data_IF_531553361955
#
_entry.id   IF_531553361955
#
_cell.length_a   1.000
_cell.length_b   1.000
_cell.length_c   1.000
_cell.angle_alpha   90.00
_cell.angle_beta   90.00
_cell.angle_gamma   90.00
#
_symmetry.space_group_name_H-M   'P 1'
#
loop_
_entity.id
_entity.type
_entity.pdbx_description
1 polymer ?
#
# COMPACT_ATOMS: atom_id res chain seq x y z
N UNK A 1 -65.56 33.03 15.64
CA UNK A 1 -65.56 31.69 16.26
C UNK A 1 -64.43 31.19 15.70
N UNK A 2 -63.12 30.77 16.77
CA UNK A 2 -61.81 30.97 16.33
C UNK A 2 -61.19 29.39 16.35
N UNK A 3 -60.97 28.25 15.46
CA UNK A 3 -60.40 27.75 15.59
C UNK A 3 -59.03 27.01 15.47
N UNK A 4 -58.16 26.71 16.78
CA UNK A 4 -56.36 26.42 16.35
C UNK A 4 -55.81 25.37 15.93
N UNK A 5 -55.52 24.92 15.05
CA UNK A 5 -55.06 23.69 15.33
C UNK A 5 -54.02 23.29 15.85
N UNK A 6 -54.36 22.28 16.53
CA UNK A 6 -53.03 21.58 17.33
C UNK A 6 -52.28 20.88 16.39
N UNK A 7 -50.94 21.27 16.61
CA UNK A 7 -49.70 20.52 15.59
C UNK A 7 -49.23 19.79 16.96
N UNK A 8 -49.35 18.15 16.07
CA UNK A 8 -48.81 17.28 16.32
C UNK A 8 -47.20 16.89 16.61
N UNK A 9 -46.02 17.15 17.23
CA UNK A 9 -44.75 17.24 16.93
C UNK A 9 -44.39 15.52 17.29
N UNK A 10 -44.24 15.00 16.20
CA UNK A 10 -43.38 13.08 16.21
C UNK A 10 -42.14 13.73 16.61
N UNK A 11 -41.95 12.97 17.90
CA UNK A 11 -40.04 12.93 17.94
C UNK A 11 -39.79 11.73 17.29
N UNK A 12 -38.48 12.03 16.29
CA UNK A 12 -37.93 10.68 15.44
C UNK A 12 -36.70 10.17 16.66
N UNK A 13 -36.41 9.16 17.06
CA UNK A 13 -35.86 8.61 18.14
C UNK A 13 -34.85 7.75 17.39
N UNK A 14 -33.94 8.38 16.97
CA UNK A 14 -32.38 8.02 16.24
C UNK A 14 -32.03 7.22 17.18
N UNK A 15 -31.76 5.71 16.29
CA UNK A 15 -31.35 4.70 16.51
C UNK A 15 -30.00 4.99 16.59
N UNK A 16 -28.99 5.16 17.39
CA UNK A 16 -27.14 4.74 16.88
C UNK A 16 -26.97 3.26 17.07
N UNK A 17 -26.84 3.10 15.70
CA UNK A 17 -25.89 1.62 15.45
C UNK A 17 -24.66 2.19 15.89
N UNK A 18 -24.15 1.68 17.16
CA UNK A 18 -22.67 1.83 17.45
C UNK A 18 -22.28 0.71 16.63
N UNK A 19 -21.27 0.74 15.80
CA UNK A 19 -20.66 -0.41 15.28
C UNK A 19 -19.48 -0.94 16.64
N UNK A 20 -19.41 -1.99 16.29
CA UNK A 20 -18.76 -2.74 17.35
C UNK A 20 -17.01 -2.53 16.55
N UNK A 21 -16.07 -1.84 17.91
CA UNK A 21 -14.96 -2.00 17.01
C UNK A 21 -14.04 -3.59 16.44
N UNK A 22 -13.08 -3.23 15.88
CA UNK A 22 -12.55 -4.14 15.44
C UNK A 22 -12.08 -5.15 16.44
N UNK A 23 -12.43 -6.28 16.59
CA UNK A 23 -11.83 -7.36 16.80
C UNK A 23 -10.07 -7.65 16.94
N UNK A 24 -9.41 -7.10 17.52
CA UNK A 24 -7.79 -7.68 17.41
C UNK A 24 -7.93 -9.28 17.10
N UNK A 25 -7.72 -9.46 15.78
CA UNK A 25 -7.88 -10.84 15.71
C UNK A 25 -6.42 -11.89 16.26
N UNK A 26 -7.26 -12.60 16.91
CA UNK A 26 -6.31 -13.46 17.98
C UNK A 26 -5.10 -14.02 17.27
N UNK A 27 -3.98 -13.58 17.40
CA UNK A 27 -2.54 -14.72 16.52
C UNK A 27 -3.16 -16.15 16.60
N UNK A 28 -2.95 -16.78 15.85
CA UNK A 28 -2.84 -18.38 16.19
C UNK A 28 -1.93 -18.89 16.14
N UNK A 29 -2.05 -20.07 17.13
CA UNK A 29 -0.93 -20.66 17.92
C UNK A 29 -0.72 -22.16 16.56
N UNK A 30 0.53 -22.60 16.00
CA UNK A 30 0.55 -23.76 15.14
C UNK A 30 0.23 -24.55 16.37
N UNK A 31 0.34 -25.74 15.89
CA UNK A 31 0.77 -27.11 17.15
C UNK A 31 2.18 -27.06 17.01
N UNK A 32 2.70 -27.64 18.20
CA UNK A 32 3.95 -27.55 18.89
C UNK A 32 5.16 -28.51 17.67
N UNK A 33 4.90 -28.76 17.06
CA UNK A 33 5.68 -29.57 15.88
C UNK A 33 6.24 -28.52 14.45
N UNK A 34 4.89 -28.02 14.48
CA UNK A 34 5.06 -26.84 13.41
C UNK A 34 5.36 -25.22 14.25
N UNK A 35 5.35 -25.31 15.30
CA UNK A 35 5.94 -23.83 16.26
C UNK A 35 7.47 -23.46 15.27
N UNK A 36 8.02 -23.59 14.13
CA UNK A 36 8.45 -22.93 13.11
C UNK A 36 8.32 -21.74 12.21
N UNK A 37 7.44 -21.34 12.46
CA UNK A 37 7.59 -19.82 12.02
C UNK A 37 7.56 -18.61 12.10
N UNK A 38 8.85 -18.07 11.62
CA UNK A 38 9.13 -16.60 12.66
C UNK A 38 8.17 -15.58 12.75
N UNK A 39 8.37 -15.19 13.71
CA UNK A 39 8.07 -13.70 14.41
C UNK A 39 8.14 -12.62 12.57
N UNK A 40 7.24 -12.05 12.43
CA UNK A 40 7.67 -11.37 11.37
C UNK A 40 7.39 -9.76 11.73
N UNK A 41 8.33 -9.23 11.73
CA UNK A 41 8.50 -7.59 11.58
C UNK A 41 8.96 -7.03 10.73
N UNK A 42 7.85 -5.77 10.89
CA UNK A 42 8.76 -4.82 9.64
C UNK A 42 9.93 -3.88 10.06
N UNK A 43 11.13 -3.95 9.29
CA UNK A 43 12.48 -3.65 9.72
C UNK A 43 12.52 -2.40 8.79
N UNK A 44 11.84 -1.92 8.13
CA UNK A 44 11.59 -0.60 7.35
C UNK A 44 10.78 -0.33 6.59
N UNK A 45 10.00 0.60 6.56
CA UNK A 45 8.79 0.91 6.09
C UNK A 45 8.99 3.15 5.74
N UNK A 46 8.54 2.89 4.88
CA UNK A 46 9.21 4.16 3.59
C UNK A 46 7.84 4.02 2.69
N UNK A 47 7.09 5.25 2.85
CA UNK A 47 5.70 5.00 1.68
C UNK A 47 5.38 6.49 1.23
N UNK A 48 5.86 6.80 0.11
CA UNK A 48 5.97 8.33 -1.07
C UNK A 48 4.79 8.31 -1.70
N UNK A 49 4.02 9.51 -1.10
CA UNK A 49 3.05 9.81 -1.62
C UNK A 49 2.57 11.21 -2.34
N UNK A 50 3.04 11.15 -3.60
CA UNK A 50 3.10 12.52 -4.16
C UNK A 50 1.57 12.99 -4.93
N UNK A 51 0.97 14.56 -4.66
CA UNK A 51 -0.18 15.35 -4.71
C UNK A 51 -0.50 15.22 -6.04
N UNK A 52 1.07 15.29 -7.04
CA UNK A 52 0.23 15.23 -8.21
C UNK A 52 1.17 14.20 -9.24
N UNK A 53 1.49 13.12 -9.26
CA UNK A 53 2.08 12.13 -9.99
C UNK A 53 1.26 11.73 -11.16
N UNK A 54 1.91 11.15 -11.77
CA UNK A 54 1.06 10.21 -13.03
C UNK A 54 -0.25 9.56 -12.90
N UNK A 55 -1.48 9.70 -12.58
CA UNK A 55 -2.16 8.34 -12.51
C UNK A 55 -2.54 7.61 -14.32
N UNK A 56 -2.03 6.38 -13.71
CA UNK A 56 -2.56 5.47 -14.50
C UNK A 56 -3.70 4.76 -14.53
N UNK A 57 -4.15 4.97 -13.55
CA UNK A 57 -5.61 4.24 -13.37
C UNK A 57 -7.21 4.67 -14.35
N UNK A 58 -7.07 5.31 -14.28
CA UNK A 58 -8.30 6.17 -15.07
C UNK A 58 -8.13 6.44 -16.48
N UNK A 59 -6.71 6.70 -16.82
CA UNK A 59 -6.27 7.06 -17.90
C UNK A 59 -6.50 8.33 -18.59
N UNK A 60 -6.98 9.48 -17.83
CA UNK A 60 -7.68 10.60 -17.82
C UNK A 60 -6.34 11.51 -17.66
N UNK A 61 -6.60 12.50 -18.83
CA UNK A 61 -5.43 13.28 -19.65
C UNK A 61 -4.14 13.02 -18.97
N UNK A 62 -3.29 11.45 -19.60
CA UNK A 62 -2.45 11.28 -19.67
C UNK A 62 -1.58 11.33 -20.83
N UNK A 63 -0.53 12.40 -20.70
CA UNK A 63 0.50 12.77 -22.24
C UNK A 63 0.84 11.54 -22.54
N UNK A 64 1.09 11.84 -24.10
CA UNK A 64 2.06 11.27 -24.54
C UNK A 64 3.13 11.42 -24.55
N UNK A 65 4.08 10.51 -24.69
CA UNK A 65 5.70 10.92 -24.01
C UNK A 65 6.74 10.75 -25.21
N UNK A 66 8.11 10.74 -25.38
CA UNK A 66 8.76 10.43 -26.20
C UNK A 66 9.86 10.14 -24.89
N UNK A 67 10.55 8.87 -25.55
CA UNK A 67 11.70 8.34 -24.86
C UNK A 67 12.44 7.29 -25.70
N UNK A 68 13.94 7.08 -25.19
CA UNK A 68 14.93 6.19 -26.32
C UNK A 68 14.98 5.28 -24.99
N UNK A 69 15.67 4.18 -25.93
CA UNK A 69 15.86 2.56 -25.20
C UNK A 69 17.13 2.56 -25.25
N UNK A 70 17.33 2.49 -23.98
CA UNK A 70 18.87 2.19 -23.49
C UNK A 70 19.32 1.17 -23.00
N UNK A 71 20.74 0.29 -22.70
CA UNK A 71 20.91 -0.64 -22.01
C UNK A 71 20.81 -0.89 -20.91
N UNK A 72 19.90 0.47 -19.96
CA UNK A 72 19.77 0.43 -18.84
C UNK A 72 18.54 0.73 -18.54
N UNK A 73 17.28 0.84 -20.01
CA UNK A 73 16.31 0.65 -19.56
C UNK A 73 15.69 2.06 -20.20
N UNK A 74 14.40 2.49 -20.40
CA UNK A 74 13.83 3.67 -21.44
C UNK A 74 13.94 4.71 -20.68
N UNK A 75 14.34 5.81 -21.10
CA UNK A 75 14.98 6.87 -20.48
C UNK A 75 13.88 8.21 -21.53
N UNK A 76 13.30 8.96 -20.46
CA UNK A 76 12.65 10.17 -21.35
C UNK A 76 13.44 10.74 -22.25
N UNK A 77 12.95 11.03 -23.49
CA UNK A 77 13.60 12.69 -24.33
C UNK A 77 12.27 13.36 -24.63
N UNK A 78 12.88 14.68 -24.79
CA UNK A 78 11.98 15.90 -25.33
C UNK A 78 13.14 16.87 -26.13
N UNK A 79 12.86 18.30 -26.30
CA UNK A 79 13.20 19.40 -26.70
C UNK A 79 14.24 19.95 -25.94
N UNK A 80 14.41 19.67 -24.33
CA UNK A 80 15.24 19.81 -23.41
C UNK A 80 16.67 18.91 -23.09
N UNK A 81 15.93 17.59 -23.33
CA UNK A 81 16.90 16.24 -22.83
C UNK A 81 17.39 15.96 -24.35
N UNK A 82 17.44 15.95 -25.48
CA UNK A 82 17.71 15.48 -26.87
C UNK A 82 17.10 14.64 -27.73
N UNK A 83 17.12 14.43 -28.61
CA UNK A 83 16.39 13.76 -29.92
C UNK A 83 16.09 12.62 -29.43
N UNK A 84 14.96 11.85 -29.51
CA UNK A 84 13.44 10.57 -29.49
C UNK A 84 13.64 9.99 -30.79
N UNK A 85 14.12 8.68 -30.41
CA UNK A 85 13.08 7.41 -30.97
C UNK A 85 12.05 7.36 -31.02
N UNK A 86 11.18 7.15 -30.18
CA UNK A 86 9.73 6.38 -30.45
C UNK A 86 9.06 8.06 -29.40
N UNK A 87 8.24 8.21 -30.07
CA UNK A 87 6.93 9.33 -29.45
C UNK A 87 5.86 8.84 -29.83
N UNK A 88 4.65 9.71 -29.07
CA UNK A 88 3.19 9.80 -28.82
C UNK A 88 2.77 8.71 -28.64
N UNK A 89 3.29 7.68 -27.43
CA UNK A 89 3.24 6.82 -26.64
C UNK A 89 2.59 7.27 -25.55
N UNK A 90 1.13 6.76 -25.01
CA UNK A 90 0.86 7.40 -23.96
C UNK A 90 1.92 7.14 -22.80
N UNK A 91 1.89 7.92 -21.80
CA UNK A 91 2.83 7.91 -20.89
C UNK A 91 2.98 6.43 -19.74
N UNK A 92 1.29 6.16 -19.89
CA UNK A 92 1.26 4.74 -18.85
C UNK A 92 1.47 3.57 -19.60
N UNK A 93 1.50 3.20 -20.67
CA UNK A 93 2.12 2.20 -20.94
C UNK A 93 3.61 2.49 -21.32
N UNK A 94 4.38 3.07 -21.39
CA UNK A 94 5.95 3.27 -21.07
C UNK A 94 6.40 2.76 -20.15
N UNK A 95 6.28 2.79 -18.84
CA UNK A 95 6.82 2.38 -17.64
C UNK A 95 8.03 3.20 -17.32
N UNK A 96 8.25 4.53 -18.03
CA UNK A 96 9.41 5.22 -17.89
C UNK A 96 9.46 5.60 -16.79
N UNK A 97 10.76 5.19 -15.89
CA UNK A 97 11.20 5.55 -14.39
C UNK A 97 10.99 7.23 -13.92
N UNK A 98 10.98 8.29 -15.01
CA UNK A 98 10.83 9.54 -14.66
C UNK A 98 9.61 9.68 -15.27
N UNK A 99 8.72 10.41 -14.69
CA UNK A 99 7.56 11.49 -15.26
C UNK A 99 7.56 12.49 -16.07
N UNK A 100 6.44 12.58 -16.84
CA UNK A 100 6.65 13.80 -18.01
C UNK A 100 6.38 15.08 -17.19
N UNK A 101 7.38 16.24 -17.92
CA UNK A 101 7.30 17.36 -17.43
C UNK A 101 5.87 18.11 -16.98
N UNK A 102 5.83 18.89 -16.07
CA UNK A 102 4.24 18.70 -15.47
C UNK A 102 3.63 18.00 -14.05
N UNK A 103 4.40 16.85 -14.40
CA UNK A 103 4.14 15.77 -13.06
C UNK A 103 5.28 16.19 -11.97
N UNK A 104 4.75 15.50 -10.73
CA UNK A 104 5.17 15.38 -9.67
C UNK A 104 6.12 14.43 -9.85
N UNK A 105 6.96 13.76 -8.76
CA UNK A 105 7.84 12.64 -8.33
C UNK A 105 6.69 11.61 -8.58
N UNK A 106 6.98 10.35 -8.91
CA UNK A 106 6.52 9.01 -8.93
C UNK A 106 6.33 8.50 -7.31
N UNK A 107 4.59 7.82 -7.02
CA UNK A 107 4.42 7.30 -5.50
C UNK A 107 5.79 6.21 -5.61
N UNK A 108 6.14 5.80 -4.44
CA UNK A 108 7.20 5.16 -3.62
C UNK A 108 6.79 3.98 -2.42
N UNK A 109 7.08 2.94 -2.17
CA UNK A 109 7.06 2.46 -1.61
C UNK A 109 7.87 1.17 -1.51
N UNK A 110 8.54 1.31 -0.01
CA UNK A 110 8.97 0.27 0.41
C UNK A 110 9.15 -0.61 1.75
N UNK A 111 9.21 -1.52 1.98
CA UNK A 111 8.44 -2.44 3.11
C UNK A 111 9.66 -3.48 2.96
N UNK A 112 10.42 -3.65 4.50
CA UNK A 112 11.21 -4.91 4.84
C UNK A 112 10.99 -5.42 5.97
N UNK A 113 10.92 -6.87 5.84
CA UNK A 113 10.14 -8.03 6.80
C UNK A 113 11.42 -8.77 7.46
N UNK A 114 11.65 -9.05 8.12
CA UNK A 114 13.22 -9.62 8.64
C UNK A 114 12.89 -11.48 8.40
N UNK A 115 12.75 -11.71 7.15
CA UNK A 115 12.52 -13.11 7.04
C UNK A 115 13.86 -13.33 6.29
N UNK A 116 14.12 -14.28 5.41
CA UNK A 116 15.29 -14.82 4.81
C UNK A 116 14.90 -14.33 3.44
N UNK A 117 16.54 -14.24 2.58
CA UNK A 117 16.43 -13.01 2.10
C UNK A 117 16.04 -12.80 0.49
N UNK A 118 15.07 -14.13 0.36
CA UNK A 118 14.64 -14.50 -1.35
C UNK A 118 13.27 -13.37 -0.82
N UNK A 119 12.53 -12.83 0.17
CA UNK A 119 11.03 -12.51 0.64
C UNK A 119 11.18 -11.26 1.55
N UNK A 120 12.28 -11.06 1.34
CA UNK A 120 12.46 -9.86 3.23
C UNK A 120 12.29 -8.26 2.68
N UNK A 121 11.73 -8.16 1.10
CA UNK A 121 12.01 -6.56 0.61
C UNK A 121 11.09 -6.33 -0.26
N UNK A 122 9.96 -5.77 -0.34
CA UNK A 122 9.12 -4.78 -1.11
C UNK A 122 9.01 -3.73 -1.84
N UNK A 123 9.43 -3.55 -2.42
CA UNK A 123 9.51 -1.98 -2.96
C UNK A 123 8.42 -1.98 -5.25
N UNK A 124 8.18 -1.18 -4.56
CA UNK A 124 7.69 -0.45 -5.83
C UNK A 124 7.45 0.93 -6.45
N UNK A 125 7.30 1.19 -7.92
CA UNK A 125 7.43 2.85 -8.12
C UNK A 125 5.86 2.50 -8.95
N UNK A 126 5.23 4.18 -9.41
CA UNK A 126 4.05 4.53 -9.85
C UNK A 126 5.18 4.69 -11.23
N UNK A 127 5.15 4.51 -12.54
CA UNK A 127 3.76 3.60 -13.05
C UNK A 127 4.66 2.50 -13.67
N UNK A 128 5.67 2.13 -12.81
CA UNK A 128 6.72 0.92 -13.75
C UNK A 128 5.93 -0.24 -12.93
N UNK A 129 5.10 -0.34 -11.64
CA UNK A 129 4.47 -1.54 -11.60
C UNK A 129 3.42 -1.29 -10.45
N UNK A 130 3.26 0.26 -9.96
CA UNK A 130 2.07 0.26 -9.15
C UNK A 130 0.88 0.47 -9.20
N UNK A 131 -0.21 -0.22 -9.80
CA UNK A 131 -1.65 0.14 -10.02
C UNK A 131 -2.13 1.40 -8.26
N UNK A 132 -2.63 2.41 -8.49
CA UNK A 132 -2.96 3.36 -7.87
C UNK A 132 -4.39 3.19 -7.53
N UNK A 133 -5.07 2.99 -6.62
CA UNK A 133 -6.29 3.98 -6.12
C UNK A 133 -5.89 5.06 -5.68
N UNK A 134 -7.37 5.85 -5.14
CA UNK A 134 -7.20 7.53 -5.22
C UNK A 134 -5.93 7.82 -3.72
N UNK A 135 -6.12 9.10 -3.93
CA UNK A 135 -5.12 9.24 -2.52
C UNK A 135 -5.64 8.78 -1.11
N UNK A 136 -4.81 8.21 -1.03
CA UNK A 136 -5.03 7.42 0.55
C UNK A 136 -6.07 5.88 0.53
N UNK A 137 -5.63 5.52 -0.90
CA UNK A 137 -5.54 3.88 -0.51
C UNK A 137 -4.66 3.35 -2.02
N UNK A 138 -3.46 2.86 -1.55
CA UNK A 138 -2.64 2.26 -1.66
C UNK A 138 -2.83 0.91 -1.39
N UNK A 139 -3.03 0.16 -2.83
CA UNK A 139 -2.73 -1.81 -2.60
C UNK A 139 -1.81 -1.66 -3.35
N UNK A 140 -0.56 -2.38 -2.73
CA UNK A 140 0.80 -2.58 -3.34
C UNK A 140 0.96 -4.63 -3.19
N UNK A 141 0.93 -4.70 -4.56
CA UNK A 141 0.94 -6.06 -4.81
C UNK A 141 2.71 -6.20 -4.55
N UNK A 142 3.21 -6.52 -3.39
CA UNK A 142 5.18 -6.51 -3.97
C UNK A 142 5.25 -8.06 -4.42
N UNK A 143 5.68 -7.83 -5.48
CA UNK A 143 6.26 -9.12 -6.59
C UNK A 143 5.48 -10.27 -7.23
N UNK A 144 6.16 -11.11 -7.87
CA UNK A 144 5.69 -12.03 -8.85
C UNK A 144 5.34 -13.05 -7.74
N UNK A 145 4.85 -14.10 -8.55
CA UNK A 145 4.23 -15.08 -7.87
C UNK A 145 5.05 -16.21 -6.47
N UNK A 146 6.14 -15.58 -5.97
CA UNK A 146 6.15 -16.18 -4.99
C UNK A 146 6.25 -15.39 -3.40
N UNK A 147 5.58 -14.35 -3.21
CA UNK A 147 5.50 -13.54 -1.94
C UNK A 147 4.14 -12.32 -2.36
N UNK A 148 3.66 -12.31 -1.33
CA UNK A 148 2.29 -11.59 -1.44
C UNK A 148 2.11 -10.60 -0.25
N UNK A 149 3.03 -9.43 -0.08
CA UNK A 149 2.95 -8.27 0.60
C UNK A 149 1.65 -7.45 0.20
N UNK A 150 0.53 -7.30 0.67
CA UNK A 150 -0.39 -6.03 0.40
C UNK A 150 -0.22 -5.10 2.18
N UNK A 151 0.27 -3.18 1.17
CA UNK A 151 -0.29 -2.48 2.06
C UNK A 151 -1.65 -1.23 1.14
N UNK A 152 -2.02 -1.28 2.64
CA UNK A 152 -3.29 -0.17 2.51
C UNK A 152 -3.08 0.66 3.54
N UNK A 153 -2.84 1.90 2.93
CA UNK A 153 -2.93 2.70 4.03
C UNK A 153 -3.40 4.41 3.11
N UNK A 154 -4.01 5.50 4.32
CA UNK A 154 -4.34 7.14 4.39
C UNK A 154 -3.58 7.86 4.44
N UNK A 155 -2.60 8.31 3.54
CA UNK A 155 -1.94 9.67 3.79
C UNK A 155 -2.29 10.95 4.17
N UNK A 156 -3.53 11.22 4.23
CA UNK A 156 -4.56 12.37 4.70
C UNK A 156 -5.60 11.97 5.11
N UNK A 157 -5.81 11.17 6.25
CA UNK A 157 -7.02 11.12 6.93
C UNK A 157 -7.79 12.68 7.43
N UNK A 158 -8.92 11.92 7.59
CA UNK A 158 -9.84 13.36 7.87
C UNK A 158 -9.79 13.20 9.37
N UNK A 159 -9.17 12.03 10.19
CA UNK A 159 -8.46 11.94 11.44
C UNK A 159 -7.20 11.45 11.65
N UNK A 160 -6.79 12.23 12.71
CA UNK A 160 -5.11 11.34 12.72
C UNK A 160 -5.65 10.67 14.09
N UNK A 161 -4.69 9.74 13.98
CA UNK A 161 -3.33 8.99 13.76
C UNK A 161 -3.50 8.88 11.94
N UNK A 162 -2.35 8.68 10.89
CA UNK A 162 -2.59 8.27 9.60
C UNK A 162 -2.16 6.17 9.88
N UNK A 163 -3.34 6.11 9.45
CA UNK A 163 -3.18 4.13 9.34
C UNK A 163 -2.82 3.58 8.42
N UNK A 164 -1.69 2.71 8.56
CA UNK A 164 -1.57 1.77 7.40
C UNK A 164 -1.87 0.65 7.74
N UNK A 165 -1.99 -0.59 6.92
CA UNK A 165 -2.35 -2.12 7.13
C UNK A 165 -1.46 -2.58 6.09
N UNK A 166 -0.90 -3.74 6.86
CA UNK A 166 0.03 -4.53 6.01
C UNK A 166 -0.52 -6.22 5.92
N UNK A 167 -0.63 -6.62 5.21
CA UNK A 167 -1.05 -8.44 5.20
C UNK A 167 -0.05 -9.14 4.24
N UNK A 168 0.73 -10.14 4.89
CA UNK A 168 1.55 -11.11 4.30
C UNK A 168 1.21 -11.96 4.31
N UNK A 169 1.72 -12.97 2.94
CA UNK A 169 0.88 -14.14 3.05
C UNK A 169 2.18 -14.77 1.53
N UNK A 170 3.22 -15.01 2.63
CA UNK A 170 4.79 -15.65 1.66
C UNK A 170 3.97 -16.87 1.57
N UNK A 171 4.63 -17.48 0.01
CA UNK A 171 4.86 -18.24 -0.95
C UNK A 171 6.03 -19.51 -0.27
N UNK A 172 6.15 -18.74 0.49
CA UNK A 172 7.65 -19.63 1.60
C UNK A 172 6.73 -20.89 2.51
N UNK A 173 7.11 -22.07 2.71
CA UNK A 173 6.64 -23.05 3.48
C UNK A 173 7.91 -23.47 4.67
N UNK A 174 7.74 -23.50 5.84
CA UNK A 174 8.65 -23.87 6.63
C UNK A 174 8.49 -25.89 7.21
N UNK A 175 9.20 -26.00 7.20
CA UNK A 175 9.26 -27.35 7.85
C UNK A 175 9.00 -27.57 8.87
N UNK A 176 7.96 -28.52 8.97
CA UNK A 176 7.81 -28.81 10.63
C UNK A 176 8.84 -30.03 11.54
N UNK A 177 8.80 -30.44 12.83
CA UNK A 177 9.76 -31.31 13.31
C UNK A 177 9.69 -32.83 12.50
N UNK A 178 8.01 -33.11 12.74
CA UNK A 178 7.31 -34.25 12.27
C UNK A 178 7.45 -34.30 10.49
N UNK A 179 8.16 -33.61 9.69
CA UNK A 179 8.79 -33.88 8.29
C UNK A 179 7.50 -32.82 7.45
N UNK A 180 6.29 -32.76 8.32
CA UNK A 180 5.07 -31.84 7.49
C UNK A 180 5.50 -30.31 6.91
N UNK A 181 5.37 -29.93 5.63
CA UNK A 181 5.09 -28.46 5.60
C UNK A 181 4.07 -27.79 6.45
N UNK A 182 4.55 -26.24 6.64
CA UNK A 182 3.62 -25.23 7.37
C UNK A 182 3.65 -23.83 6.11
N UNK A 183 2.21 -23.28 6.24
CA UNK A 183 2.13 -22.02 5.57
C UNK A 183 1.64 -21.29 6.65
N UNK A 184 2.23 -19.83 6.69
CA UNK A 184 0.96 -19.01 7.21
C UNK A 184 0.68 -17.62 6.31
N UNK A 185 -0.50 -17.13 6.98
CA UNK A 185 -0.68 -15.39 6.49
C UNK A 185 -0.55 -14.48 7.82
N UNK A 186 -0.79 -13.02 7.77
CA UNK A 186 -1.05 -12.83 9.02
C UNK A 186 -1.60 -11.17 8.29
N UNK A 187 -1.74 -9.91 9.13
CA UNK A 187 -2.45 -8.65 8.94
C UNK A 187 -2.39 -8.19 10.69
N UNK A 188 -1.76 -6.93 10.14
CA UNK A 188 -1.45 -6.02 10.71
C UNK A 188 -1.82 -4.52 10.52
N UNK A 189 -2.78 -3.35 11.56
CA UNK A 189 -2.66 -2.86 11.42
C UNK A 189 -1.68 -1.64 12.13
N UNK A 190 -0.96 -0.96 11.38
CA UNK A 190 -0.41 0.24 12.16
C UNK A 190 -0.65 1.96 12.47
N UNK A 191 0.38 2.46 13.12
CA UNK A 191 0.25 4.10 12.84
C UNK A 191 1.51 4.40 12.31
N UNK A 192 1.28 5.66 11.55
CA UNK A 192 1.98 6.40 10.61
C UNK A 192 2.37 7.33 11.04
N UNK A 193 3.28 8.19 10.68
CA UNK A 193 4.08 9.42 10.89
C UNK A 193 4.35 9.43 9.42
N UNK A 194 3.53 10.63 9.13
CA UNK A 194 3.17 11.36 7.79
C UNK A 194 4.05 12.94 7.74
N UNK A 195 4.77 13.11 6.88
CA UNK A 195 5.44 14.48 6.89
C UNK A 195 5.28 15.06 5.40
N UNK A 196 4.67 16.51 5.46
CA UNK A 196 4.56 17.14 3.44
C UNK A 196 5.55 17.99 3.62
N UNK A 197 5.73 18.02 2.37
CA UNK A 197 7.02 19.11 1.58
C UNK A 197 6.02 20.02 1.22
N UNK A 198 7.03 21.16 0.53
CA UNK A 198 6.30 22.63 0.08
C UNK A 198 5.24 21.91 -0.85
N UNK A 199 5.22 20.56 -1.53
CA UNK A 199 4.42 20.74 -2.70
C UNK A 199 3.11 19.42 -2.43
N UNK A 200 3.01 19.74 -0.94
CA UNK A 200 2.23 18.86 -0.07
C UNK A 200 2.45 17.28 -0.41
N UNK A 201 3.62 16.91 -1.09
CA UNK A 201 3.92 14.86 -1.32
C UNK A 201 3.91 14.80 0.07
N UNK A 202 3.24 13.71 0.28
CA UNK A 202 3.56 13.19 1.50
C UNK A 202 4.33 12.09 1.90
N UNK A 203 5.54 12.03 2.93
CA UNK A 203 6.42 10.93 3.60
C UNK A 203 6.30 10.36 4.83
N UNK A 204 5.56 8.91 4.65
CA UNK A 204 4.92 8.03 5.75
C UNK A 204 5.86 6.81 6.16
N UNK A 205 6.13 7.25 7.59
CA UNK A 205 7.35 6.20 7.69
C UNK A 205 6.66 5.77 9.30
N UNK A 206 6.85 4.16 9.57
CA UNK A 206 6.81 4.33 10.74
C UNK A 206 7.39 5.07 12.17
N UNK A 207 6.37 5.39 13.73
CA UNK A 207 6.73 6.65 14.21
C UNK A 207 8.25 5.99 14.82
N UNK A 208 8.69 6.79 15.11
CA UNK A 208 10.57 6.53 15.99
C UNK A 208 9.91 5.75 17.66
N UNK A 209 11.06 4.73 17.37
CA UNK A 209 11.01 4.20 18.49
C UNK A 209 9.73 2.66 18.49
N UNK A 210 8.61 2.94 17.27
CA UNK A 210 7.95 1.68 17.63
C UNK A 210 8.23 0.74 16.31
N UNK A 211 7.91 -0.60 16.77
CA UNK A 211 7.98 -1.76 15.84
C UNK A 211 6.35 -2.37 15.57
N UNK A 212 6.27 -3.08 13.92
CA UNK A 212 5.28 -3.30 13.58
C UNK A 212 5.55 -4.91 13.30
N UNK A 213 5.13 -5.69 14.27
CA UNK A 213 5.14 -7.17 14.42
C UNK A 213 3.41 -7.50 13.83
N UNK A 214 3.85 -8.09 12.17
CA UNK A 214 2.71 -9.00 12.11
C UNK A 214 2.31 -10.32 13.18
N UNK A 215 0.92 -10.29 13.56
CA UNK A 215 0.70 -11.35 14.04
C UNK A 215 0.64 -13.05 13.06
N UNK A 216 0.89 -13.89 12.99
CA UNK A 216 -0.02 -14.99 12.63
C UNK A 216 -1.26 -15.04 12.71
N UNK A 217 -1.89 -15.19 11.94
CA UNK A 217 -3.58 -15.01 11.83
C UNK A 217 -4.12 -16.45 10.97
N UNK A 218 -3.51 -17.21 10.42
CA UNK A 218 -3.76 -18.57 9.97
C UNK A 218 -2.73 -18.93 9.49
N UNK A 219 -2.80 -20.84 9.61
CA UNK A 219 -1.58 -20.98 8.74
C UNK A 219 -2.61 -22.48 7.92
N UNK A 220 -1.93 -23.23 7.19
CA UNK A 220 -2.42 -24.64 6.70
C UNK A 220 -0.96 -24.98 6.92
N UNK A 221 -1.38 -26.36 7.17
CA UNK A 221 -0.51 -27.88 7.63
C UNK A 221 -0.12 -28.16 5.90
N UNK A 222 0.49 -28.97 5.37
CA UNK A 222 0.61 -29.40 3.95
C UNK A 222 1.68 -31.04 4.24
#
# INVERSE_FOLDING_TARGET
>A
MYIIPLISLFLFLSVTSCSPLPQSAQAATPPPECDVIPTWEVTNFIWFNSSHNLDCVYQVDVPNVCFNSTPNGLVGCDGNLGPCTECGVNGCYTGLPLQPAGYGPPDDIKISINVPLEYNYCEQSNPVGFRRYDVGNGIVFCAGVAYRVTFIGDSNPSSSPNMGRIDYEPNYQWTCTNGSQIQGSGSVDFEMDCTYDSGNNATCVIPDGDSVVIPLLAYQII
#
